data_IF_800287878968
#
_entry.id   IF_800287878968
#
_cell.length_a   1.000
_cell.length_b   1.000
_cell.length_c   1.000
_cell.angle_alpha   90.00
_cell.angle_beta   90.00
_cell.angle_gamma   90.00
#
_symmetry.space_group_name_H-M   'P 1'
#
loop_
_entity.id
_entity.type
_entity.pdbx_description
1 polymer ?
#
# COMPACT_ATOMS: atom_id res chain seq x y z
N UNK A 1 -5.21 6.37 -23.91
CA UNK A 1 -5.68 7.40 -22.21
C UNK A 1 -4.54 7.79 -21.16
N UNK A 2 -3.56 8.37 -21.31
CA UNK A 2 -2.29 8.87 -20.70
C UNK A 2 -1.85 10.50 -20.58
N UNK A 3 -2.83 11.00 -21.16
CA UNK A 3 -2.54 12.88 -21.09
C UNK A 3 -3.30 13.77 -20.15
N UNK A 4 -4.54 12.92 -19.07
CA UNK A 4 -5.38 13.70 -18.51
C UNK A 4 -4.77 14.14 -16.94
N UNK A 5 -3.22 13.66 -16.72
CA UNK A 5 -2.99 13.23 -15.57
C UNK A 5 -1.68 14.07 -15.21
N UNK A 6 -1.16 14.61 -16.65
CA UNK A 6 0.06 15.78 -16.19
C UNK A 6 -0.34 16.85 -16.63
N UNK A 7 -1.55 17.60 -16.24
CA UNK A 7 -2.43 18.96 -15.83
C UNK A 7 -2.27 18.89 -14.29
N UNK A 8 -2.16 18.37 -13.50
CA UNK A 8 -2.23 18.47 -11.83
C UNK A 8 -0.95 19.02 -11.54
N UNK A 9 0.34 17.90 -11.89
CA UNK A 9 1.11 18.07 -11.48
C UNK A 9 2.53 19.52 -11.40
N UNK A 10 2.18 20.29 -12.64
CA UNK A 10 3.18 21.72 -12.13
C UNK A 10 2.11 22.55 -11.38
N UNK A 11 1.45 22.52 -10.77
CA UNK A 11 0.85 23.53 -10.05
C UNK A 11 1.48 22.76 -8.28
N UNK A 12 1.37 21.78 -7.94
CA UNK A 12 1.53 21.38 -6.63
C UNK A 12 2.75 21.46 -6.34
N UNK A 13 4.11 21.97 -7.30
CA UNK A 13 5.28 21.35 -6.50
C UNK A 13 5.32 22.88 -4.90
N UNK A 14 4.53 23.44 -4.70
CA UNK A 14 4.95 24.42 -3.94
C UNK A 14 3.30 24.40 -2.81
N UNK A 15 2.63 23.35 -2.82
CA UNK A 15 1.37 22.97 -1.91
C UNK A 15 1.93 22.31 -0.97
N UNK A 16 1.99 22.57 0.73
CA UNK A 16 1.59 22.25 1.59
C UNK A 16 0.70 20.79 1.70
N UNK A 17 1.66 19.43 1.35
CA UNK A 17 0.73 18.10 1.18
C UNK A 17 -0.29 18.48 2.66
N UNK A 18 -2.23 18.38 1.66
CA UNK A 18 -3.27 18.16 2.58
C UNK A 18 -2.90 17.91 4.04
N UNK A 19 -3.99 18.03 5.18
CA UNK A 19 -3.85 17.11 6.41
C UNK A 19 -4.56 15.91 6.23
N UNK A 20 -4.45 14.95 6.66
CA UNK A 20 -5.39 13.86 6.57
C UNK A 20 -6.24 14.16 8.32
N UNK A 21 -7.43 14.41 7.47
CA UNK A 21 -8.54 14.76 8.43
C UNK A 21 -9.78 14.19 8.35
N UNK A 22 -9.50 13.26 7.44
CA UNK A 22 -11.22 12.19 7.41
C UNK A 22 -10.70 10.88 6.35
N UNK A 23 -12.08 10.09 6.51
CA UNK A 23 -11.96 8.74 5.30
C UNK A 23 -10.99 8.96 3.75
N UNK A 24 -11.41 10.01 3.52
CA UNK A 24 -11.23 10.49 2.04
C UNK A 24 -9.77 11.49 2.03
N UNK A 25 -9.30 11.97 2.90
CA UNK A 25 -8.01 11.80 2.72
C UNK A 25 -7.34 11.11 3.26
N UNK A 26 -7.52 10.21 4.10
CA UNK A 26 -6.52 8.81 4.55
C UNK A 26 -6.41 7.93 3.60
N UNK A 27 -8.00 7.86 2.98
CA UNK A 27 -7.92 7.10 1.55
C UNK A 27 -6.84 7.34 0.68
N UNK A 28 -6.85 8.65 0.48
CA UNK A 28 -5.68 9.21 -1.02
C UNK A 28 -4.25 9.01 -0.28
N UNK A 29 -4.01 9.38 1.21
CA UNK A 29 -2.93 9.09 1.72
C UNK A 29 -2.41 7.69 1.05
N UNK A 30 -2.90 6.71 2.23
CA UNK A 30 -2.89 5.39 2.29
C UNK A 30 -2.57 4.92 0.44
N UNK A 31 -3.45 5.39 -0.62
CA UNK A 31 -3.30 4.58 -1.80
C UNK A 31 -2.14 5.15 -2.47
N UNK A 32 -1.68 6.64 -2.26
CA UNK A 32 -0.48 7.07 -2.77
C UNK A 32 0.89 6.41 -2.21
N UNK A 33 0.89 6.48 -0.80
CA UNK A 33 2.10 5.82 -0.35
C UNK A 33 2.43 4.03 -0.44
N UNK A 34 1.02 3.09 -0.56
CA UNK A 34 1.04 2.03 -1.23
C UNK A 34 1.78 1.92 -2.46
N UNK A 35 1.48 3.02 -3.34
CA UNK A 35 1.89 2.83 -4.69
C UNK A 35 3.56 3.17 -4.60
N UNK A 36 3.90 4.13 -3.91
CA UNK A 36 5.16 4.73 -3.92
C UNK A 36 6.05 3.61 -3.14
N UNK A 37 5.87 2.76 -2.06
CA UNK A 37 7.17 2.01 -1.36
C UNK A 37 7.08 0.84 -2.47
N UNK A 38 5.98 0.49 -2.83
CA UNK A 38 5.72 -0.39 -4.42
C UNK A 38 6.68 -0.21 -5.54
N UNK A 39 6.33 0.68 -6.31
CA UNK A 39 6.96 1.51 -7.32
C UNK A 39 8.12 1.59 -7.46
N UNK A 40 8.76 2.48 -5.75
CA UNK A 40 10.61 2.96 -5.73
C UNK A 40 10.76 1.42 -5.24
N UNK A 41 10.85 0.21 -5.03
CA UNK A 41 11.39 -0.80 -4.56
C UNK A 41 11.71 -0.91 -5.49
N UNK A 42 10.36 -1.34 -6.62
CA UNK A 42 10.83 -2.18 -7.89
C UNK A 42 11.57 -1.57 -9.05
N UNK A 43 11.62 -0.16 -9.32
CA UNK A 43 12.23 0.86 -9.96
C UNK A 43 13.76 1.02 -9.59
N UNK A 44 14.38 0.72 -8.26
CA UNK A 44 15.34 1.24 -7.46
C UNK A 44 16.30 0.18 -7.55
N UNK A 45 15.55 -1.44 -7.44
CA UNK A 45 15.92 -2.18 -7.32
C UNK A 45 16.22 -2.69 -9.07
N UNK A 46 15.57 -2.58 -10.07
CA UNK A 46 15.79 -2.62 -11.07
C UNK A 46 16.80 -1.86 -11.74
N UNK A 47 17.10 -0.55 -11.41
CA UNK A 47 18.25 0.41 -11.78
C UNK A 47 19.52 -0.21 -11.41
N UNK A 48 19.36 -0.68 -9.99
CA UNK A 48 20.57 -1.13 -9.35
C UNK A 48 21.00 -2.63 -10.06
N UNK A 49 20.31 -3.25 -10.36
CA UNK A 49 20.71 -4.38 -10.99
C UNK A 49 20.90 -4.42 -12.75
N UNK A 50 20.13 -3.28 -13.37
CA UNK A 50 20.80 -3.19 -14.68
C UNK A 50 21.88 -2.35 -14.54
N UNK A 51 22.52 -1.63 -13.38
CA UNK A 51 23.86 -0.89 -13.82
C UNK A 51 23.57 0.51 -14.84
N UNK A 52 24.51 0.29 -15.57
CA UNK A 52 25.03 1.01 -16.84
C UNK A 52 23.91 0.58 -17.88
N UNK A 53 23.33 -0.50 -17.91
CA UNK A 53 22.32 -1.17 -18.74
C UNK A 53 20.98 -0.62 -18.24
N UNK A 54 20.70 0.39 -17.17
CA UNK A 54 19.36 0.78 -16.72
C UNK A 54 18.19 1.45 -17.99
N UNK A 55 19.16 2.59 -17.90
CA UNK A 55 18.13 3.12 -19.31
C UNK A 55 17.70 2.48 -20.60
N UNK A 56 18.76 1.72 -20.88
CA UNK A 56 18.23 0.13 -22.11
C UNK A 56 16.93 -0.74 -22.03
N UNK A 57 17.39 -1.02 -20.59
CA UNK A 57 16.29 -1.97 -20.18
C UNK A 57 14.74 -1.31 -19.89
N UNK A 58 14.88 0.12 -19.39
CA UNK A 58 13.47 0.73 -19.57
C UNK A 58 13.25 1.32 -20.44
N UNK A 59 13.55 1.04 -21.56
CA UNK A 59 12.98 1.31 -22.85
C UNK A 59 12.42 0.00 -23.77
N UNK A 60 12.79 -1.30 -23.28
CA UNK A 60 12.63 -2.80 -23.30
C UNK A 60 10.98 -2.69 -23.32
N UNK A 61 10.05 -3.42 -23.84
CA UNK A 61 8.57 -3.03 -23.97
C UNK A 61 8.66 -4.40 -23.29
N UNK A 62 8.98 -5.57 -23.12
CA UNK A 62 8.95 -6.75 -22.80
C UNK A 62 9.27 -6.40 -21.21
N UNK A 63 10.22 -5.37 -20.57
CA UNK A 63 10.52 -5.33 -19.35
C UNK A 63 9.76 -4.30 -18.78
N UNK A 64 8.89 -3.44 -19.54
CA UNK A 64 8.10 -2.54 -19.08
C UNK A 64 6.60 -2.77 -18.44
N UNK A 65 6.47 -4.31 -19.90
CA UNK A 65 5.19 -5.04 -18.99
C UNK A 65 5.22 -5.96 -17.62
N UNK A 66 6.53 -6.08 -18.18
CA UNK A 66 7.03 -7.47 -16.43
C UNK A 66 7.01 -6.10 -15.72
N UNK A 67 7.00 -5.07 -15.32
CA UNK A 67 6.88 -4.00 -14.43
C UNK A 67 5.44 -3.65 -14.08
N UNK A 68 4.64 -3.15 -14.97
CA UNK A 68 3.07 -3.22 -14.63
C UNK A 68 2.70 -4.32 -14.02
N UNK A 69 2.94 -5.75 -14.13
CA UNK A 69 2.32 -6.73 -13.68
C UNK A 69 3.02 -7.16 -12.31
N UNK A 70 4.42 -6.48 -12.04
CA UNK A 70 4.79 -6.61 -10.56
C UNK A 70 4.28 -5.72 -9.75
N UNK A 71 4.08 -4.38 -10.66
CA UNK A 71 3.49 -3.33 -9.80
C UNK A 71 2.20 -3.65 -9.55
N UNK A 72 1.50 -4.47 -10.08
CA UNK A 72 0.08 -4.49 -9.72
C UNK A 72 -0.09 -5.49 -9.12
N UNK A 73 0.88 -6.49 -8.93
CA UNK A 73 0.88 -7.77 -8.17
C UNK A 73 1.23 -7.76 -6.64
N UNK A 74 2.01 -6.48 -6.43
CA UNK A 74 2.71 -6.22 -5.31
C UNK A 74 1.99 -4.65 -4.91
N UNK A 75 0.89 -4.21 -5.28
CA UNK A 75 0.19 -3.13 -5.18
C UNK A 75 -0.55 -3.38 -3.68
N UNK A 76 -1.23 -4.27 -3.82
CA UNK A 76 -2.36 -5.17 -2.46
C UNK A 76 -1.65 -5.34 -1.12
N UNK A 77 -0.24 -6.06 -1.03
CA UNK A 77 0.66 -5.24 -0.17
C UNK A 77 1.05 -4.64 0.28
N UNK A 78 0.88 -3.64 -0.76
CA UNK A 78 1.54 -1.97 -0.04
C UNK A 78 0.69 -1.30 0.44
N UNK A 79 -0.85 -1.89 0.31
CA UNK A 79 -1.92 -1.21 1.03
C UNK A 79 -2.07 -1.97 2.29
N UNK A 80 -1.48 -3.54 2.73
CA UNK A 80 -1.56 -4.19 3.53
C UNK A 80 -0.51 -3.69 4.33
N UNK A 81 0.65 -2.99 4.42
CA UNK A 81 1.85 -2.45 4.88
C UNK A 81 1.36 -0.96 5.39
N UNK A 82 0.74 -0.21 4.36
CA UNK A 82 -0.01 1.12 5.15
C UNK A 82 -0.89 0.80 5.89
N UNK A 83 -1.83 -0.04 5.33
CA UNK A 83 -3.07 0.21 6.44
C UNK A 83 -2.50 -0.52 8.32
N UNK A 84 -1.96 -1.69 8.28
CA UNK A 84 -1.04 -2.14 9.44
C UNK A 84 -0.72 -0.81 9.83
N UNK A 85 -0.01 -0.04 9.57
CA UNK A 85 0.68 0.90 10.02
C UNK A 85 -0.06 2.38 10.43
N UNK A 86 -1.35 1.80 9.85
CA UNK A 86 -2.15 3.18 10.52
C UNK A 86 -3.14 2.62 11.32
N UNK A 87 -3.46 1.65 11.21
CA UNK A 87 -3.90 0.56 12.84
C UNK A 87 -3.21 1.22 13.95
N UNK A 88 -1.44 0.52 13.62
CA UNK A 88 -0.97 0.98 14.87
C UNK A 88 -0.32 2.11 15.39
N UNK A 89 -0.89 3.24 14.40
CA UNK A 89 -1.03 4.53 15.18
C UNK A 89 -2.08 5.19 15.52
N UNK A 90 -3.80 4.78 15.14
CA UNK A 90 -4.65 5.55 15.12
C UNK A 90 -5.60 4.31 16.80
N UNK A 91 -4.71 3.00 16.94
CA UNK A 91 -5.49 2.17 17.70
C UNK A 91 -5.07 2.38 19.07
N UNK A 92 -4.25 3.17 19.31
CA UNK A 92 -4.14 3.76 21.29
C UNK A 92 -5.44 4.53 21.94
N UNK A 93 -5.92 5.49 19.98
CA UNK A 93 -7.05 6.48 20.67
C UNK A 93 -8.75 5.77 20.30
N UNK A 94 -8.76 4.98 19.50
CA UNK A 94 -9.69 4.11 18.99
C UNK A 94 -10.56 3.64 19.89
N UNK A 95 -11.74 4.07 20.05
CA UNK A 95 -13.14 3.92 20.98
C UNK A 95 -13.79 2.18 20.58
N UNK A 96 -13.70 1.93 19.74
CA UNK A 96 -14.22 0.97 19.41
C UNK A 96 -13.51 -0.47 19.55
N UNK A 97 -12.23 -0.69 19.94
CA UNK A 97 -11.17 -1.14 19.76
C UNK A 97 -10.54 -1.38 18.74
N UNK A 98 -9.37 -2.82 18.79
CA UNK A 98 -8.36 -2.50 17.61
C UNK A 98 -9.27 -3.63 16.52
N UNK A 99 -10.58 -4.26 16.50
CA UNK A 99 -11.30 -5.41 15.79
C UNK A 99 -11.88 -4.12 14.43
N UNK A 100 -12.46 -3.01 15.59
CA UNK A 100 -13.26 -2.68 14.95
C UNK A 100 -12.81 -1.09 14.04
N UNK A 101 -11.79 -0.63 14.42
CA UNK A 101 -10.85 0.34 13.65
C UNK A 101 -10.25 -0.70 12.62
N UNK A 102 -9.59 -2.14 12.39
CA UNK A 102 -9.30 -2.80 11.58
C UNK A 102 -10.90 -3.07 11.03
N UNK A 103 -11.46 -3.60 10.81
CA UNK A 103 -12.86 -3.39 9.74
C UNK A 103 -12.69 -2.01 8.75
N UNK A 104 -13.04 -1.02 9.94
CA UNK A 104 -12.80 0.46 9.54
C UNK A 104 -11.96 0.75 8.15
N UNK A 105 -11.07 0.36 9.09
CA UNK A 105 -9.93 1.05 7.83
C UNK A 105 -9.71 -0.35 6.27
N UNK A 106 -10.29 -1.85 6.39
CA UNK A 106 -10.59 -2.78 5.49
C UNK A 106 -11.44 -1.87 4.61
N UNK A 107 -12.42 -1.23 5.18
CA UNK A 107 -13.72 -0.73 4.07
C UNK A 107 -12.91 0.97 3.55
N UNK A 108 -12.56 0.91 4.12
CA UNK A 108 -10.96 2.29 2.98
C UNK A 108 -10.33 1.70 2.21
N UNK A 109 -9.99 0.72 2.24
CA UNK A 109 -8.83 -0.11 1.53
C UNK A 109 -9.69 -0.46 0.46
N UNK A 110 -10.97 -1.22 0.79
CA UNK A 110 -11.55 -1.75 -0.05
C UNK A 110 -11.87 -0.11 -1.21
N UNK A 111 -12.37 0.52 -0.56
CA UNK A 111 -12.96 1.79 -1.47
C UNK A 111 -11.72 2.24 -2.62
N UNK A 112 -10.43 2.19 -1.87
CA UNK A 112 -9.60 2.40 -2.88
C UNK A 112 -9.27 1.44 -3.78
N UNK A 113 -9.06 0.42 -3.65
CA UNK A 113 -9.28 -1.26 -4.86
C UNK A 113 -10.11 -0.77 -5.72
N UNK A 114 -11.47 0.10 -5.58
CA UNK A 114 -12.64 0.12 -6.36
C UNK A 114 -12.08 1.55 -7.12
N UNK A 115 -11.11 2.21 -7.52
CA UNK A 115 -10.79 2.93 -8.15
C UNK A 115 -10.26 2.64 -9.19
N UNK A 116 -9.70 1.28 -9.35
CA UNK A 116 -9.06 0.46 -10.31
C UNK A 116 -9.73 -0.25 -11.04
N UNK A 117 -9.69 -0.66 -12.48
CA UNK A 117 -10.17 -1.71 -13.31
C UNK A 117 -9.19 -2.88 -12.52
N UNK A 118 -9.99 -4.04 -12.62
CA UNK A 118 -8.95 -5.15 -13.16
C UNK A 118 -7.44 -5.22 -13.83
N UNK A 119 -6.41 -5.39 -13.49
CA UNK A 119 -5.45 -5.09 -14.26
C UNK A 119 -5.12 -5.71 -15.54
N UNK A 120 -4.72 -5.26 -16.53
CA UNK A 120 -4.86 -6.12 -18.05
C UNK A 120 -3.97 -7.51 -17.69
N UNK A 121 -4.66 -8.52 -18.16
CA UNK A 121 -4.08 -10.34 -18.13
C UNK A 121 -4.26 -10.56 -16.59
N UNK A 122 -4.48 -10.31 -15.73
CA UNK A 122 -5.49 -10.60 -14.75
C UNK A 122 -6.44 -11.73 -14.40
N UNK A 123 -7.11 -12.40 -13.60
CA UNK A 123 -8.12 -12.64 -13.13
C UNK A 123 -9.61 -11.88 -13.09
N UNK A 124 -10.30 -12.23 -13.60
CA UNK A 124 -11.72 -11.22 -13.06
C UNK A 124 -12.13 -10.87 -11.96
N UNK A 125 -11.59 -12.02 -10.89
CA UNK A 125 -11.68 -11.89 -9.38
C UNK A 125 -10.62 -11.41 -8.58
N UNK A 126 -9.40 -11.02 -9.36
CA UNK A 126 -8.17 -10.52 -8.70
C UNK A 126 -8.85 -9.65 -7.38
N UNK A 127 -9.46 -8.40 -7.57
CA UNK A 127 -9.84 -7.44 -6.59
C UNK A 127 -10.21 -7.98 -5.32
N UNK A 128 -11.69 -8.73 -5.80
CA UNK A 128 -12.25 -9.52 -4.58
C UNK A 128 -11.19 -10.64 -3.77
N UNK A 129 -10.36 -11.30 -4.03
CA UNK A 129 -9.36 -11.79 -3.73
C UNK A 129 -8.19 -10.86 -2.45
N UNK A 130 -8.09 -10.17 -3.46
CA UNK A 130 -7.15 -9.67 -2.76
C UNK A 130 -7.57 -8.55 -1.83
N UNK A 131 -8.91 -8.00 -1.96
CA UNK A 131 -9.76 -7.23 -1.08
C UNK A 131 -9.86 -8.51 0.21
N UNK A 132 -10.18 -9.16 0.37
CA UNK A 132 -10.36 -10.27 1.04
C UNK A 132 -9.04 -10.51 1.78
N UNK A 133 -8.16 -10.92 1.37
CA UNK A 133 -6.56 -10.90 1.89
C UNK A 133 -6.34 -9.63 2.81
N UNK A 134 -6.49 -8.49 2.03
CA UNK A 134 -6.28 -6.94 2.58
C UNK A 134 -6.98 -7.20 4.43
N UNK A 135 -7.80 -7.26 4.36
CA UNK A 135 -9.11 -7.32 5.33
C UNK A 135 -8.69 -8.32 6.40
N UNK A 136 -8.08 -9.64 6.12
CA UNK A 136 -7.45 -11.27 6.78
C UNK A 136 -6.15 -10.26 7.48
N UNK A 137 -5.53 -10.05 6.19
CA UNK A 137 -4.17 -9.26 6.90
C UNK A 137 -4.84 -8.14 8.38
N UNK A 138 -5.31 -7.24 8.21
CA UNK A 138 -5.62 -6.25 9.10
C UNK A 138 -6.80 -6.74 10.65
N UNK A 139 -7.48 -7.79 10.60
CA UNK A 139 -8.25 -8.62 11.46
C UNK A 139 -6.82 -9.13 12.25
N UNK A 140 -6.02 -10.26 11.51
CA UNK A 140 -4.74 -10.27 12.36
C UNK A 140 -4.21 -9.97 12.84
N UNK A 141 -3.69 -8.59 12.45
CA UNK A 141 -3.02 -7.65 13.37
C UNK A 141 -4.11 -6.96 14.18
N UNK A 142 -5.17 -6.67 14.10
CA UNK A 142 -6.03 -6.65 15.19
C UNK A 142 -5.97 -7.39 16.58
N UNK A 143 -5.41 -8.39 16.39
CA UNK A 143 -5.45 -9.91 17.46
C UNK A 143 -3.80 -9.12 18.25
N UNK A 144 -3.30 -9.07 17.27
CA UNK A 144 -1.75 -8.92 18.14
C UNK A 144 -1.09 -7.94 18.22
N UNK A 145 -0.27 -7.92 19.31
CA UNK A 145 0.41 -6.79 19.76
C UNK A 145 0.86 -5.71 18.65
N UNK A 146 0.61 -4.30 19.02
CA UNK A 146 1.42 -3.64 17.67
C UNK A 146 2.92 -3.87 16.95
N UNK A 147 3.44 -4.38 16.34
CA UNK A 147 4.86 -4.34 15.84
C UNK A 147 5.23 -3.32 15.61
N UNK A 148 6.68 -2.79 15.57
CA UNK A 148 7.37 -1.56 15.20
C UNK A 148 7.18 -1.96 13.31
N UNK A 149 6.77 -1.15 13.47
CA UNK A 149 6.54 -0.31 11.80
C UNK A 149 7.41 -0.74 10.89
N UNK A 150 8.28 -0.57 10.73
CA UNK A 150 9.76 -0.91 10.37
C UNK A 150 9.41 -2.91 10.09
N UNK A 151 8.79 -3.45 10.69
CA UNK A 151 8.87 -4.96 11.04
C UNK A 151 7.21 -5.55 10.02
N UNK A 152 6.74 -4.27 9.77
CA UNK A 152 5.18 -4.92 9.10
C UNK A 152 5.80 -5.58 8.07
N UNK A 153 6.41 -5.48 6.64
CA UNK A 153 6.54 -5.96 5.68
C UNK A 153 6.96 -7.64 5.56
N UNK A 154 7.83 -7.18 6.77
CA UNK A 154 8.60 -8.88 7.21
C UNK A 154 8.05 -9.68 6.94
N UNK A 155 6.40 -9.83 7.24
CA UNK A 155 5.31 -11.34 6.50
C UNK A 155 5.53 -11.59 5.25
N UNK A 156 5.59 -10.57 4.56
CA UNK A 156 5.30 -10.65 2.98
C UNK A 156 6.17 -10.48 1.80
N UNK A 157 7.24 -9.97 2.48
CA UNK A 157 8.46 -10.13 1.71
C UNK A 157 8.98 -10.91 0.71
N UNK A 158 8.86 -11.96 1.21
CA UNK A 158 9.18 -13.35 0.18
C UNK A 158 8.50 -13.45 -1.22
N UNK A 159 6.99 -13.34 -0.81
CA UNK A 159 5.85 -12.90 -1.88
C UNK A 159 6.06 -11.83 -2.87
N UNK A 160 6.82 -10.48 -2.10
CA UNK A 160 6.74 -9.23 -2.92
C UNK A 160 8.30 -9.45 -3.60
N UNK A 161 9.47 -10.06 -3.15
CA UNK A 161 10.76 -10.76 -3.68
C UNK A 161 10.60 -11.30 -5.05
N UNK A 162 9.17 -12.53 -4.67
CA UNK A 162 8.93 -13.79 -6.04
C UNK A 162 8.57 -12.79 -7.51
N UNK A 163 7.83 -11.83 -6.91
CA UNK A 163 6.68 -11.13 -7.89
C UNK A 163 7.74 -10.00 -7.75
N UNK A 164 9.20 -9.92 -8.45
CA UNK A 164 10.15 -8.56 -9.01
C UNK A 164 10.40 -8.85 -10.47
N UNK A 165 10.10 -7.79 -10.76
CA UNK A 165 10.40 -7.88 -12.87
C UNK A 165 11.88 -8.23 -13.32
N UNK A 166 12.33 -9.11 -12.58
CA UNK A 166 13.65 -10.11 -12.26
C UNK A 166 13.95 -10.93 -12.61
N UNK A 167 14.17 -11.80 -13.20
CA UNK A 167 14.67 -13.58 -13.79
C UNK A 167 15.36 -13.55 -12.33
N UNK A 168 14.82 -14.97 -11.88
CA UNK A 168 15.08 -15.13 -10.01
C UNK A 168 16.72 -15.62 -10.09
N UNK A 169 17.40 -16.04 -11.67
CA UNK A 169 18.59 -16.80 -11.80
C UNK A 169 19.21 -15.23 -11.35
N UNK A 170 19.14 -14.31 -11.91
CA UNK A 170 19.28 -12.86 -11.43
C UNK A 170 19.48 -12.08 -10.57
N UNK A 171 18.99 -12.55 -9.62
CA UNK A 171 18.29 -11.92 -7.87
C UNK A 171 19.01 -12.15 -6.48
N UNK A 172 20.53 -13.30 -7.16
CA UNK A 172 21.15 -13.39 -5.89
C UNK A 172 21.04 -13.64 -4.73
N UNK A 173 21.50 -12.88 -3.83
CA UNK A 173 21.68 -12.44 -2.73
C UNK A 173 20.63 -11.57 -1.92
N UNK A 174 20.16 -10.47 -2.98
CA UNK A 174 19.35 -9.15 -3.30
C UNK A 174 18.45 -9.34 -2.28
N UNK A 175 17.77 -10.19 -1.93
CA UNK A 175 16.36 -10.21 -0.56
C UNK A 175 16.15 -9.48 0.54
N UNK A 176 17.29 -9.58 1.05
CA UNK A 176 18.28 -8.34 2.50
C UNK A 176 17.82 -7.08 1.68
N UNK A 177 18.43 -6.75 0.90
CA UNK A 177 18.46 -5.13 0.22
C UNK A 177 17.19 -4.74 -0.09
N UNK A 178 15.92 -5.82 -1.01
CA UNK A 178 14.40 -5.53 -0.78
C UNK A 178 13.82 -5.74 0.35
N UNK A 179 13.98 -5.84 1.44
CA UNK A 179 13.24 -6.21 2.49
C UNK A 179 13.95 -4.93 3.36
N UNK A 180 15.35 -4.63 3.39
CA UNK A 180 15.10 -3.32 4.17
C UNK A 180 15.07 -1.97 3.28
N UNK A 181 14.72 -2.09 1.54
CA UNK A 181 14.16 -0.62 0.86
C UNK A 181 12.87 -0.74 1.71
N UNK A 182 12.08 -1.61 1.48
CA UNK A 182 10.40 -2.01 1.95
C UNK A 182 10.39 -1.47 3.53
N UNK A 183 11.21 -1.96 4.69
CA UNK A 183 11.09 -0.91 5.96
C UNK A 183 11.68 0.24 5.80
N UNK A 184 12.50 0.72 5.50
CA UNK A 184 12.65 2.34 5.37
C UNK A 184 11.64 3.12 4.71
N UNK A 185 11.01 2.88 3.37
CA UNK A 185 10.14 3.24 2.61
C UNK A 185 9.08 3.22 3.71
N UNK A 186 8.45 2.05 4.17
CA UNK A 186 7.15 2.09 5.54
C UNK A 186 7.17 3.17 6.53
N UNK A 187 8.74 3.21 7.19
CA UNK A 187 9.28 4.32 8.27
C UNK A 187 8.59 5.76 7.72
N UNK A 188 9.11 6.05 6.69
CA UNK A 188 8.96 7.38 5.69
C UNK A 188 7.68 7.77 5.83
N UNK A 189 6.96 6.86 5.13
CA UNK A 189 5.31 6.60 5.48
C UNK A 189 4.88 6.84 6.76
N UNK A 190 5.85 6.43 7.34
CA UNK A 190 4.73 6.36 8.98
C UNK A 190 5.52 8.17 9.67
N UNK A 191 6.12 8.21 9.27
CA UNK A 191 7.02 9.57 9.82
C UNK A 191 5.64 10.82 8.77
N UNK A 192 5.68 10.84 7.49
CA UNK A 192 5.06 11.71 6.51
C UNK A 192 3.66 11.75 7.35
N UNK A 193 2.93 10.15 7.82
CA UNK A 193 1.46 10.09 8.15
C UNK A 193 1.52 10.86 9.46
N UNK A 194 2.47 10.91 10.65
CA UNK A 194 2.05 11.54 11.94
C UNK A 194 2.24 13.22 11.71
N UNK A 195 3.26 13.70 10.47
CA UNK A 195 3.52 14.79 10.25
C UNK A 195 2.02 15.68 10.04
N UNK A 196 1.38 14.99 8.72
CA UNK A 196 0.21 15.03 8.22
C UNK A 196 -1.55 15.21 9.29
N UNK A 197 -0.83 14.06 10.08
CA UNK A 197 -2.05 13.80 11.10
C UNK A 197 -2.85 14.51 11.46
N UNK A 198 -4.06 14.96 11.92
CA UNK A 198 -5.02 15.19 12.42
C UNK A 198 -6.04 14.37 12.96
N UNK A 199 -5.24 14.02 14.33
CA UNK A 199 -5.76 12.61 14.88
C UNK A 199 -7.24 12.72 15.43
N UNK A 200 -7.32 14.64 16.27
CA UNK A 200 -8.84 14.49 16.81
C UNK A 200 -9.79 14.41 15.63
N UNK A 201 -9.95 15.09 14.31
CA UNK A 201 -10.41 14.97 13.44
C UNK A 201 -10.79 13.70 12.49
N UNK A 202 -10.07 13.03 12.08
CA UNK A 202 -10.00 11.45 11.77
C UNK A 202 -10.35 10.80 12.75
N UNK A 203 -10.28 10.78 13.78
CA UNK A 203 -10.81 9.77 14.66
C UNK A 203 -12.40 10.15 15.06
N UNK A 204 -12.59 11.49 14.47
CA UNK A 204 -14.36 11.80 14.88
C UNK A 204 -14.45 11.04 13.69
N UNK A 205 -14.42 11.52 12.74
CA UNK A 205 -14.77 11.10 11.11
C UNK A 205 -15.24 9.72 10.87
N UNK A 206 -14.35 9.04 10.79
CA UNK A 206 -14.26 7.48 11.70
C UNK A 206 -15.21 7.01 12.50
N UNK A 207 -15.16 7.60 13.34
CA UNK A 207 -16.44 7.31 14.32
C UNK A 207 -18.06 7.69 13.91
N UNK A 208 -18.02 8.67 12.64
CA UNK A 208 -19.54 9.18 12.64
C UNK A 208 -19.78 8.31 10.93
N UNK A 209 -18.84 7.82 10.49
CA UNK A 209 -19.35 6.91 9.54
C UNK A 209 -19.58 5.75 10.02
N UNK A 210 -21.00 5.54 9.59
CA UNK A 210 -21.46 4.33 10.12
C UNK A 210 -20.75 2.89 9.76
N UNK A 211 -20.87 2.09 10.24
CA UNK A 211 -20.26 0.49 10.67
C UNK A 211 -20.54 -0.11 9.19
N UNK A 212 -19.86 -0.73 8.54
CA UNK A 212 -19.93 -1.73 7.36
C UNK A 212 -21.10 -2.93 8.11
N UNK A 213 -22.10 -2.85 7.79
CA UNK A 213 -23.14 -4.49 7.88
C UNK A 213 -22.75 -5.69 8.10
N UNK A 214 -22.60 -5.73 9.72
CA UNK A 214 -22.47 -7.38 10.06
C UNK A 214 -22.86 -8.17 9.29
N UNK A 215 -21.64 -9.48 8.94
CA UNK A 215 -22.13 -10.61 8.23
C UNK A 215 -23.62 -10.88 8.74
N UNK A 216 -24.17 -11.08 7.87
CA UNK A 216 -24.89 -12.40 8.05
C UNK A 216 -24.29 -13.98 8.61
N UNK A 217 -25.32 -14.23 9.79
CA UNK A 217 -25.13 -15.61 10.43
C UNK A 217 -25.59 -16.51 9.46
N UNK A 218 -24.31 -17.48 9.13
CA UNK A 218 -24.85 -18.80 7.92
C UNK A 218 -26.12 -19.09 8.45
N UNK A 219 -26.69 -19.34 7.19
CA UNK A 219 -28.03 -20.62 7.18
C UNK A 219 -27.33 -21.91 6.18
#
# INVERSE_FOLDING_TARGET
MVFAAVRHWLGDMFRKDAPVVDAATLADFLDAHAAFIVQKCIYEYARARAGTMSLALFKEEGFKAAVETSRWQNYPLGLQYVGEMALTVLRPDWPGGAADLADRLAGILTAITARYPVPEGFAADFWEIERASIAEHLRHAALAQPKPVKDIPLATVEMFFARLPIHERLRGYDYQLIQNNLRINLCRSYETFLERLDREALLADLAAGRPSVALPAGG
#
